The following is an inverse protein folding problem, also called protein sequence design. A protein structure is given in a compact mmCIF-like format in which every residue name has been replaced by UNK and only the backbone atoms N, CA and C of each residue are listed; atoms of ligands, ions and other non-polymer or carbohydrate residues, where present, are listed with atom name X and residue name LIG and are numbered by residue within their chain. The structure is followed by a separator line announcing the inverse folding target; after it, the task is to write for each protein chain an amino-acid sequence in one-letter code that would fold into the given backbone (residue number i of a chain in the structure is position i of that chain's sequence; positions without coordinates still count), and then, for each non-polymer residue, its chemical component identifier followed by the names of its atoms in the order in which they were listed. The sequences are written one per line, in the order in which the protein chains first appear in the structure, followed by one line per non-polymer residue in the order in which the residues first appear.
data_IF_708937781831
#
_entry.id   IF_708937781831
#
_cell.length_a   1.000
_cell.length_b   1.000
_cell.length_c   1.000
_cell.angle_alpha   90.00
_cell.angle_beta   90.00
_cell.angle_gamma   90.00
#
_symmetry.space_group_name_H-M   'P 1'
#
loop_
_entity.id
_entity.type
_entity.pdbx_description
1 polymer ?
#
# COMPACT_ATOMS: atom_id res chain seq x y z
N UNK A 1 9.68 -44.86 13.24
CA UNK A 1 10.41 -43.62 12.52
C UNK A 1 10.61 -43.11 11.04
N UNK A 2 9.74 -42.53 10.62
CA UNK A 2 10.66 -42.02 9.57
C UNK A 2 9.59 -40.51 9.74
N UNK A 3 10.06 -39.59 9.63
CA UNK A 3 9.67 -38.10 9.54
C UNK A 3 9.21 -37.64 8.83
N UNK A 4 7.98 -37.30 8.17
CA UNK A 4 7.42 -36.21 7.22
C UNK A 4 7.26 -34.96 7.79
N UNK A 5 8.80 -34.22 8.05
CA UNK A 5 8.69 -33.12 8.02
C UNK A 5 9.34 -32.02 7.13
N UNK A 6 8.65 -31.48 5.81
CA UNK A 6 8.97 -31.35 4.79
C UNK A 6 7.74 -30.23 4.08
N UNK A 7 6.71 -29.72 4.76
CA UNK A 7 5.64 -28.62 4.23
C UNK A 7 6.61 -27.41 4.54
N UNK A 8 7.17 -27.20 3.66
CA UNK A 8 7.93 -25.53 3.68
C UNK A 8 7.02 -24.78 3.13
N UNK A 9 6.49 -24.00 4.08
CA UNK A 9 5.67 -22.87 3.81
C UNK A 9 6.00 -21.79 2.92
N UNK A 10 6.10 -22.79 1.84
CA UNK A 10 5.70 -21.40 0.65
C UNK A 10 6.04 -20.00 0.71
N UNK A 11 6.78 -19.01 0.87
CA UNK A 11 6.82 -17.51 0.88
C UNK A 11 5.47 -17.57 -0.67
N UNK A 12 4.72 -16.61 0.25
CA UNK A 12 3.49 -16.06 -0.45
C UNK A 12 4.18 -14.96 -1.52
N UNK A 13 4.25 -15.34 -2.60
CA UNK A 13 4.52 -14.36 -3.35
C UNK A 13 3.12 -13.44 -4.19
N UNK A 14 3.62 -12.05 -3.32
CA UNK A 14 3.25 -10.98 -3.17
C UNK A 14 2.74 -10.42 -4.85
N UNK A 15 4.60 -10.34 -5.44
CA UNK A 15 4.32 -9.88 -6.71
C UNK A 15 5.29 -10.87 -7.60
N UNK A 16 4.54 -10.81 -8.66
CA UNK A 16 5.56 -11.73 -9.82
C UNK A 16 5.15 -10.82 -11.11
N UNK A 17 6.57 -10.67 -11.88
CA UNK A 17 6.69 -9.81 -13.18
C UNK A 17 7.64 -10.82 -14.24
N UNK A 18 6.61 -11.88 -14.75
CA UNK A 18 7.53 -12.48 -15.90
C UNK A 18 7.92 -11.74 -17.01
N UNK A 19 9.52 -11.95 -17.54
CA UNK A 19 9.53 -10.91 -18.79
C UNK A 19 9.21 -11.65 -20.59
N UNK A 20 8.44 -10.73 -21.59
CA UNK A 20 8.06 -11.13 -22.34
C UNK A 20 8.98 -11.12 -23.48
N UNK A 21 9.25 -12.36 -24.25
CA UNK A 21 9.78 -12.29 -25.81
C UNK A 21 10.47 -11.58 -26.00
N UNK A 22 10.06 -10.29 -26.20
CA UNK A 22 10.55 -8.80 -27.20
C UNK A 22 10.83 -7.54 -26.01
N UNK A 23 10.95 -7.81 -24.60
CA UNK A 23 11.03 -6.82 -24.08
C UNK A 23 12.44 -6.74 -23.48
N UNK A 24 13.07 -5.52 -23.09
CA UNK A 24 13.98 -5.32 -22.75
C UNK A 24 14.01 -5.69 -21.27
N UNK A 25 15.44 -5.90 -20.22
CA UNK A 25 15.01 -5.85 -19.27
C UNK A 25 15.32 -4.37 -18.23
N UNK A 26 15.48 -3.63 -18.58
CA UNK A 26 14.98 -1.82 -18.06
C UNK A 26 13.53 -2.27 -18.47
N UNK A 27 12.69 -2.63 -19.08
CA UNK A 27 11.47 -2.12 -18.85
C UNK A 27 10.63 -3.61 -18.11
N UNK A 28 11.34 -4.18 -17.89
CA UNK A 28 10.55 -5.47 -16.78
C UNK A 28 11.15 -4.97 -15.30
N UNK A 29 12.13 -4.09 -14.79
CA UNK A 29 12.41 -3.75 -13.53
C UNK A 29 11.39 -2.16 -13.44
N UNK A 30 10.93 -1.96 -14.33
CA UNK A 30 10.24 -0.22 -14.32
C UNK A 30 8.97 -0.77 -14.04
N UNK A 31 8.40 -2.31 -14.59
CA UNK A 31 7.13 -2.68 -14.37
C UNK A 31 7.23 -3.37 -12.74
N UNK A 32 8.15 -3.98 -12.17
CA UNK A 32 8.30 -4.71 -11.01
C UNK A 32 8.27 -3.32 -10.24
N UNK A 33 9.26 -2.44 -10.86
CA UNK A 33 8.79 -0.63 -9.75
C UNK A 33 7.57 -0.34 -9.69
N UNK A 34 6.82 -0.75 -10.21
CA UNK A 34 5.27 -0.01 -10.97
C UNK A 34 4.28 -0.96 -9.89
N UNK A 35 4.73 -2.32 -10.09
CA UNK A 35 3.71 -3.17 -9.68
C UNK A 35 3.94 -3.07 -8.15
N UNK A 36 5.03 -3.16 -7.55
CA UNK A 36 5.58 -2.76 -5.85
C UNK A 36 5.13 -1.43 -5.24
N UNK A 37 5.01 -0.19 -6.27
CA UNK A 37 4.36 0.92 -5.75
C UNK A 37 2.84 0.70 -5.52
N UNK A 38 2.29 0.33 -6.62
CA UNK A 38 0.42 0.45 -6.70
C UNK A 38 0.13 -1.09 -5.46
N UNK A 39 1.09 -1.60 -5.33
CA UNK A 39 0.57 -3.22 -4.38
C UNK A 39 0.67 -2.15 -2.61
N UNK A 40 1.24 -1.23 -2.71
CA UNK A 40 1.66 -0.28 -1.61
C UNK A 40 1.69 -1.61 -0.27
N UNK A 41 2.33 -2.75 -0.82
CA UNK A 41 2.93 -3.91 0.48
C UNK A 41 3.88 -3.36 1.22
N UNK A 42 4.25 -2.52 0.31
CA UNK A 42 5.56 -1.97 1.88
C UNK A 42 4.87 -1.25 2.82
N UNK A 43 3.99 -0.24 2.68
CA UNK A 43 3.73 0.60 3.69
C UNK A 43 2.36 -0.43 4.38
N UNK A 44 2.00 -1.68 3.66
CA UNK A 44 0.98 -2.49 4.81
C UNK A 44 2.20 -3.08 5.67
N UNK A 45 3.39 -3.64 5.21
CA UNK A 45 4.45 -4.49 6.38
C UNK A 45 4.91 -3.08 7.28
N UNK A 46 5.36 -2.32 6.72
CA UNK A 46 5.82 -1.21 7.79
C UNK A 46 4.49 -0.62 8.65
N UNK A 47 3.48 -0.37 8.68
CA UNK A 47 2.47 0.12 9.43
C UNK A 47 2.31 -1.12 10.13
N UNK A 48 2.43 -2.60 9.91
CA UNK A 48 2.25 -3.65 10.71
C UNK A 48 3.55 -4.10 11.46
N UNK A 49 4.94 -3.38 11.23
CA UNK A 49 5.88 -4.45 11.83
C UNK A 49 5.78 -3.80 13.63
N UNK A 50 4.78 -2.98 14.55
CA UNK A 50 5.20 -3.35 15.81
C UNK A 50 3.67 -3.31 15.34
N UNK A 51 3.20 -3.92 17.09
CA UNK A 51 1.71 -4.30 17.80
C UNK A 51 1.03 -2.76 18.25
N UNK A 52 -0.03 -2.19 17.61
CA UNK A 52 -0.44 -1.19 18.41
C UNK A 52 -1.96 -1.52 18.56
N UNK A 53 -2.31 -0.86 20.16
CA UNK A 53 -3.74 -0.90 20.72
C UNK A 53 -5.12 -0.86 19.42
N UNK A 54 -6.00 -1.31 19.97
CA UNK A 54 -7.05 -1.04 18.89
C UNK A 54 -7.53 0.14 19.50
N UNK A 55 -7.82 0.92 18.49
CA UNK A 55 -8.83 2.80 18.93
C UNK A 55 -10.12 2.24 19.27
N UNK A 56 -9.92 3.50 20.27
CA UNK A 56 -11.12 3.71 20.82
C UNK A 56 -12.24 4.15 20.01
N UNK A 57 -13.67 4.48 20.37
CA UNK A 57 -14.67 4.68 19.60
C UNK A 57 -15.07 6.08 18.94
N UNK A 58 -14.91 7.07 20.43
CA UNK A 58 -14.29 8.16 19.94
C UNK A 58 -12.91 8.61 19.15
N UNK A 59 -11.90 8.11 19.50
CA UNK A 59 -11.04 8.40 18.65
C UNK A 59 -10.79 8.24 17.08
N UNK A 60 -11.87 6.78 16.51
CA UNK A 60 -12.26 6.51 15.24
C UNK A 60 -13.01 8.08 15.21
N UNK A 61 -14.09 8.28 15.55
CA UNK A 61 -14.90 8.82 15.40
C UNK A 61 -14.31 10.39 15.07
N UNK A 62 -13.54 11.06 16.01
CA UNK A 62 -12.50 12.43 15.84
C UNK A 62 -12.01 12.21 14.36
N UNK A 63 -11.63 11.26 14.39
CA UNK A 63 -10.20 11.19 12.92
C UNK A 63 -11.25 11.08 11.42
N UNK A 64 -12.41 10.50 11.70
CA UNK A 64 -13.59 10.52 10.45
C UNK A 64 -13.81 11.82 10.49
N UNK A 65 -14.84 12.15 11.67
CA UNK A 65 -14.68 14.12 11.31
C UNK A 65 -13.56 14.94 11.08
N UNK A 66 -12.11 14.67 11.02
CA UNK A 66 -10.91 15.57 10.65
C UNK A 66 -11.13 15.38 8.92
N UNK A 67 -11.64 13.96 8.84
CA UNK A 67 -11.49 13.44 7.25
C UNK A 67 -12.22 14.00 6.65
N UNK A 68 -13.62 14.40 6.51
CA UNK A 68 -14.68 14.85 6.41
C UNK A 68 -14.43 16.12 6.21
N UNK A 69 -14.08 17.02 6.91
CA UNK A 69 -13.96 18.56 7.21
C UNK A 69 -12.47 19.09 5.99
N UNK A 70 -11.26 18.39 6.14
CA UNK A 70 -10.72 17.89 5.41
C UNK A 70 -10.79 18.22 3.69
N UNK A 71 -11.76 17.23 3.57
CA UNK A 71 -12.33 17.11 2.33
C UNK A 71 -13.02 18.26 1.86
N UNK A 72 -13.93 19.10 2.69
CA UNK A 72 -14.46 20.22 2.09
C UNK A 72 -13.78 21.41 1.65
N UNK A 73 -12.46 21.04 3.03
CA UNK A 73 -11.68 22.43 2.44
C UNK A 73 -11.10 22.43 1.47
N UNK A 74 -10.43 20.90 1.23
CA UNK A 74 -9.87 20.66 -0.43
C UNK A 74 -10.51 21.17 -1.77
N UNK A 75 -12.02 20.66 -1.52
CA UNK A 75 -12.93 21.05 -2.68
C UNK A 75 -13.01 22.37 -2.71
N UNK A 76 -13.47 23.29 -1.18
CA UNK A 76 -13.20 25.15 -1.47
C UNK A 76 -12.11 25.12 -2.25
N UNK A 77 -10.79 25.30 -1.92
CA UNK A 77 -9.97 25.20 -2.24
C UNK A 77 -9.42 24.83 -3.73
N UNK A 78 -9.72 23.71 -4.37
CA UNK A 78 -10.10 23.60 -5.72
C UNK A 78 -11.42 24.40 -6.19
N UNK A 79 -12.25 24.62 -5.59
CA UNK A 79 -13.18 25.58 -6.31
C UNK A 79 -12.82 27.32 -6.56
N UNK A 80 -11.83 27.64 -5.28
CA UNK A 80 -11.06 29.21 -5.59
C UNK A 80 -10.09 28.71 -6.62
N UNK A 81 -9.35 27.71 -7.03
CA UNK A 81 -7.87 27.96 -8.11
C UNK A 81 -6.85 27.81 -6.78
N UNK A 82 -7.19 27.82 -5.41
CA UNK A 82 -5.92 27.79 -4.31
C UNK A 82 -5.34 26.60 -4.08
N UNK A 83 -5.33 26.00 -4.99
CA UNK A 83 -4.46 24.02 -4.81
C UNK A 83 -3.77 24.63 -5.55
N UNK A 84 -2.57 24.07 -4.80
CA UNK A 84 -1.33 24.24 -4.90
C UNK A 84 -0.89 23.28 -5.83
N UNK A 85 -0.69 23.71 -7.39
CA UNK A 85 -0.19 23.16 -8.33
C UNK A 85 1.24 22.52 -7.99
N UNK A 86 1.09 21.48 -8.24
CA UNK A 86 2.60 20.48 -8.22
C UNK A 86 3.04 20.16 -9.30
#
# INVERSE_FOLDING_TARGET
MLKDYGGTSMAKTVIEVKKNSNENNSSVLRRFSRRIQESGIIRKIKGARYNARKESKLKIKKSALRRIERRKEIEKLRKLGKMASK
#
